data_IF_326064595806
#
_entry.id   IF_326064595806
#
_cell.length_a   1.000
_cell.length_b   1.000
_cell.length_c   1.000
_cell.angle_alpha   90.00
_cell.angle_beta   90.00
_cell.angle_gamma   90.00
#
_symmetry.space_group_name_H-M   'P 1'
#
loop_
_entity.id
_entity.type
_entity.pdbx_description
1 polymer ?
#
# COMPACT_ATOMS: atom_id res chain seq x y z
N UNK A 1 -23.14 -18.00 -44.48
CA UNK A 1 -24.84 -17.49 -43.80
C UNK A 1 -23.63 -16.87 -42.75
N UNK A 2 -23.97 -15.19 -42.37
CA UNK A 2 -23.14 -14.34 -41.19
C UNK A 2 -24.35 -15.41 -39.79
N UNK A 3 -23.42 -15.41 -38.84
CA UNK A 3 -23.69 -16.06 -37.87
C UNK A 3 -24.30 -14.57 -36.46
N UNK A 4 -25.58 -14.64 -36.83
CA UNK A 4 -26.03 -13.99 -36.31
C UNK A 4 -26.22 -14.13 -34.76
N UNK A 5 -25.01 -14.05 -34.32
CA UNK A 5 -25.04 -14.55 -32.38
C UNK A 5 -25.39 -12.87 -31.87
N UNK A 6 -26.31 -12.68 -31.41
CA UNK A 6 -26.79 -11.95 -30.74
C UNK A 6 -26.08 -12.12 -29.59
N UNK A 7 -25.25 -11.55 -28.62
CA UNK A 7 -24.37 -11.81 -27.44
C UNK A 7 -25.56 -12.33 -26.58
N UNK A 8 -25.53 -13.67 -25.85
CA UNK A 8 -26.25 -14.22 -24.98
C UNK A 8 -26.46 -13.23 -23.77
N UNK A 9 -28.62 -13.12 -24.26
CA UNK A 9 -29.13 -12.28 -23.25
C UNK A 9 -28.99 -13.08 -21.75
N UNK A 10 -27.51 -13.50 -21.49
CA UNK A 10 -27.55 -14.12 -19.88
C UNK A 10 -26.65 -12.96 -19.89
N UNK A 11 -26.96 -11.44 -19.22
CA UNK A 11 -26.25 -10.68 -18.48
C UNK A 11 -25.39 -11.84 -17.36
N UNK A 12 -23.76 -11.33 -17.58
CA UNK A 12 -22.90 -12.05 -16.83
C UNK A 12 -22.61 -11.11 -15.57
N UNK A 13 -23.25 -11.08 -14.82
CA UNK A 13 -23.51 -11.06 -13.82
C UNK A 13 -22.06 -10.12 -13.36
N UNK A 14 -21.15 -11.80 -13.28
CA UNK A 14 -19.94 -11.64 -12.57
C UNK A 14 -18.66 -10.71 -14.01
N UNK A 15 -18.67 -10.63 -14.95
CA UNK A 15 -18.00 -9.21 -15.79
C UNK A 15 -18.84 -8.02 -15.63
N UNK A 16 -20.01 -7.81 -15.21
CA UNK A 16 -20.60 -6.40 -14.88
C UNK A 16 -19.77 -5.83 -13.53
N UNK A 17 -20.33 -6.87 -12.37
CA UNK A 17 -19.52 -6.58 -11.67
C UNK A 17 -18.00 -5.72 -11.50
N UNK A 18 -17.25 -7.21 -12.05
CA UNK A 18 -15.64 -6.95 -12.63
C UNK A 18 -15.53 -5.58 -12.66
N UNK A 19 -16.40 -4.88 -13.80
CA UNK A 19 -16.17 -3.69 -14.70
C UNK A 19 -16.51 -2.84 -13.89
N UNK A 20 -17.41 -2.79 -13.52
CA UNK A 20 -18.00 -1.60 -12.63
C UNK A 20 -16.55 -1.28 -11.23
N UNK A 21 -16.14 -2.38 -10.93
CA UNK A 21 -15.44 -2.43 -9.67
C UNK A 21 -13.82 -1.95 -9.91
N UNK A 22 -13.70 -2.23 -11.25
CA UNK A 22 -12.42 -2.04 -11.89
C UNK A 22 -12.44 -0.50 -12.22
N UNK A 23 -13.86 0.38 -12.66
CA UNK A 23 -13.64 1.78 -12.92
C UNK A 23 -13.80 2.66 -11.63
N UNK A 24 -14.19 1.78 -10.69
CA UNK A 24 -14.53 2.60 -8.83
C UNK A 24 -13.55 2.51 -8.26
N UNK A 25 -12.30 1.66 -8.71
CA UNK A 25 -11.31 1.36 -8.09
C UNK A 25 -9.92 2.18 -8.71
N UNK A 26 -10.63 2.32 -9.78
CA UNK A 26 -9.28 3.44 -10.84
C UNK A 26 -9.67 4.73 -10.47
N UNK A 27 -10.80 5.29 -10.21
CA UNK A 27 -11.62 6.50 -9.98
C UNK A 27 -11.35 7.08 -8.52
N UNK A 28 -11.08 5.88 -7.68
CA UNK A 28 -11.28 6.61 -6.45
C UNK A 28 -9.54 6.50 -5.98
N UNK A 29 -8.72 5.44 -6.91
CA UNK A 29 -7.21 5.63 -6.58
C UNK A 29 -6.55 7.06 -7.21
N UNK A 30 -7.15 7.12 -8.17
CA UNK A 30 -6.43 8.72 -9.07
C UNK A 30 -6.95 9.46 -7.92
N UNK A 31 -8.26 9.69 -7.68
CA UNK A 31 -8.67 10.79 -6.61
C UNK A 31 -7.83 10.77 -5.43
N UNK A 32 -7.30 9.56 -4.70
CA UNK A 32 -6.71 9.90 -3.66
C UNK A 32 -5.36 10.28 -3.77
N UNK A 33 -4.84 9.73 -4.88
CA UNK A 33 -3.42 9.87 -5.83
C UNK A 33 -2.84 11.83 -6.07
N UNK A 34 -4.31 12.40 -6.77
CA UNK A 34 -4.03 13.56 -6.84
C UNK A 34 -4.32 13.90 -5.52
N UNK A 35 -5.14 14.17 -4.73
CA UNK A 35 -4.99 14.22 -2.88
C UNK A 35 -4.01 14.55 -2.10
N UNK A 36 -3.28 13.26 -2.34
CA UNK A 36 -1.67 13.23 -1.83
C UNK A 36 -0.79 14.18 -2.21
N UNK A 37 -0.90 14.14 -4.12
CA UNK A 37 -0.09 15.13 -4.80
C UNK A 37 -0.33 16.43 -4.31
N UNK A 38 -1.53 17.13 -4.02
CA UNK A 38 -1.36 18.20 -3.03
C UNK A 38 -1.06 19.14 -2.15
N UNK A 39 -1.51 17.44 -1.22
CA UNK A 39 -1.02 17.66 0.06
C UNK A 39 0.74 17.52 0.58
N UNK A 40 1.61 16.72 -1.05
CA UNK A 40 2.82 17.16 -1.22
C UNK A 40 3.48 18.58 -0.81
N UNK A 41 2.51 19.67 -2.04
CA UNK A 41 2.97 21.25 -1.48
C UNK A 41 3.10 21.56 -0.40
N UNK A 42 4.25 21.95 0.06
CA UNK A 42 4.85 23.00 1.45
C UNK A 42 3.70 23.84 1.77
N UNK A 43 2.68 24.35 0.62
CA UNK A 43 2.00 25.82 0.85
C UNK A 43 1.03 24.85 1.75
N UNK A 44 0.37 23.66 1.14
CA UNK A 44 -0.81 22.48 2.21
C UNK A 44 -0.15 22.04 3.46
N UNK A 45 0.87 21.11 3.53
CA UNK A 45 1.48 20.75 4.12
C UNK A 45 1.89 21.74 5.34
N UNK A 46 2.39 22.79 5.26
CA UNK A 46 2.50 23.98 5.99
C UNK A 46 1.43 24.38 7.04
N UNK A 47 -0.22 24.37 6.51
CA UNK A 47 -0.95 24.47 6.84
C UNK A 47 -1.70 23.79 7.98
N UNK A 48 -1.25 22.59 7.38
CA UNK A 48 -1.94 21.08 8.03
C UNK A 48 -0.50 20.88 9.53
N UNK A 49 -1.84 20.37 10.68
CA UNK A 49 -0.78 20.40 11.99
C UNK A 49 0.08 18.86 11.48
N UNK A 50 1.30 18.51 12.00
CA UNK A 50 2.91 17.48 11.69
C UNK A 50 2.17 15.80 11.90
N UNK A 51 0.68 16.16 12.66
CA UNK A 51 -0.40 14.72 12.82
C UNK A 51 -1.08 14.78 12.01
N UNK A 52 -1.47 15.30 10.98
CA UNK A 52 -2.69 14.94 10.28
C UNK A 52 -1.48 14.99 8.44
N UNK A 53 -0.50 15.97 8.71
CA UNK A 53 0.37 15.23 7.49
C UNK A 53 0.80 14.10 7.31
N UNK A 54 1.20 13.71 8.70
CA UNK A 54 1.60 12.26 8.78
C UNK A 54 0.37 10.93 8.60
N UNK A 55 -0.67 11.77 8.84
CA UNK A 55 -1.81 10.79 8.84
C UNK A 55 -1.94 10.59 7.40
N UNK A 56 -2.05 12.10 6.34
CA UNK A 56 -2.14 11.97 5.17
C UNK A 56 -1.10 11.01 4.08
N UNK A 57 0.15 11.01 4.70
CA UNK A 57 1.58 10.49 3.87
C UNK A 57 0.99 8.96 4.21
N UNK A 58 1.07 8.87 5.43
CA UNK A 58 1.15 7.31 5.66
C UNK A 58 0.08 6.57 5.33
N UNK A 59 -1.10 7.08 6.61
CA UNK A 59 -2.37 6.10 5.95
C UNK A 59 -2.80 5.86 4.34
N UNK A 60 -2.76 7.61 3.98
CA UNK A 60 -3.98 7.17 2.61
C UNK A 60 -2.88 6.96 1.32
N UNK A 61 -1.74 7.14 1.87
CA UNK A 61 -0.43 6.96 0.33
C UNK A 61 -0.92 5.06 0.46
N UNK A 62 -0.64 4.61 1.92
CA UNK A 62 -1.16 3.20 1.94
C UNK A 62 -2.41 2.75 1.03
N UNK A 63 -3.48 3.27 1.26
CA UNK A 63 -4.72 3.27 0.79
C UNK A 63 -4.60 3.32 -0.95
N UNK A 64 -4.23 4.34 -1.20
CA UNK A 64 -4.02 4.68 -2.64
C UNK A 64 -3.17 3.69 -3.44
N UNK A 65 -2.16 3.23 -2.73
CA UNK A 65 -1.24 1.91 -3.26
C UNK A 65 -2.07 0.55 -3.37
N UNK A 66 -2.85 0.19 -2.00
CA UNK A 66 -3.97 -0.60 -1.99
C UNK A 66 -4.97 -0.36 -3.27
N UNK A 67 -5.49 0.23 -3.45
CA UNK A 67 -6.68 0.19 -4.20
C UNK A 67 -5.84 0.33 -5.79
N UNK A 68 -5.05 0.84 -6.73
CA UNK A 68 -4.22 0.98 -7.51
C UNK A 68 -3.65 -0.55 -7.53
N UNK A 69 -3.34 -1.25 -6.98
CA UNK A 69 -2.84 -2.70 -6.71
C UNK A 69 -3.71 -3.40 -6.99
N UNK A 70 -4.93 -3.54 -6.14
CA UNK A 70 -6.80 -4.02 -6.62
C UNK A 70 -7.14 -3.71 -8.18
N UNK A 71 -6.91 -2.39 -8.74
CA UNK A 71 -7.69 -2.25 -9.84
C UNK A 71 -6.32 -3.16 -11.01
N UNK A 72 -5.32 -2.85 -10.79
CA UNK A 72 -4.41 -3.71 -11.42
C UNK A 72 -5.01 -5.35 -11.23
N UNK A 73 -5.31 -6.17 -10.27
CA UNK A 73 -5.48 -7.31 -9.95
C UNK A 73 -6.69 -7.55 -10.87
N UNK A 74 -7.92 -7.03 -10.97
CA UNK A 74 -9.21 -7.13 -11.34
C UNK A 74 -8.92 -7.03 -13.04
N UNK A 75 -8.18 -6.26 -13.30
CA UNK A 75 -7.54 -6.17 -14.83
C UNK A 75 -6.94 -7.67 -15.11
N UNK A 76 -6.33 -8.16 -13.89
CA UNK A 76 -5.61 -8.80 -14.50
C UNK A 76 -6.20 -10.34 -14.32
N UNK A 77 -7.09 -10.36 -13.24
CA UNK A 77 -7.86 -11.17 -12.95
C UNK A 77 -8.15 -12.61 -14.11
N UNK A 78 -8.74 -12.28 -15.29
CA UNK A 78 -8.75 -13.12 -16.20
C UNK A 78 -7.57 -13.56 -17.57
N UNK A 79 -6.67 -12.75 -17.38
CA UNK A 79 -5.77 -12.89 -18.08
C UNK A 79 -4.52 -13.62 -17.25
N UNK A 80 -4.35 -13.27 -16.04
CA UNK A 80 -3.04 -14.38 -15.33
C UNK A 80 -4.14 -15.82 -15.09
N UNK A 81 -4.93 -16.29 -15.05
CA UNK A 81 -5.36 -17.92 -14.86
C UNK A 81 -5.17 -18.35 -16.54
N UNK A 82 -5.11 -17.49 -17.65
CA UNK A 82 -4.94 -18.08 -18.76
C UNK A 82 -3.52 -18.99 -19.18
N UNK A 83 -2.76 -20.01 -19.31
CA UNK A 83 -1.61 -20.34 -19.33
C UNK A 83 -1.42 -20.36 -20.91
N UNK A 84 -2.30 -20.03 -21.46
CA UNK A 84 -1.79 -19.40 -22.89
C UNK A 84 -1.66 -17.90 -23.26
N UNK A 85 -1.18 -17.41 -22.35
CA UNK A 85 -0.65 -15.81 -22.80
C UNK A 85 0.91 -16.06 -22.38
N UNK A 86 1.22 -16.80 -21.73
CA UNK A 86 2.52 -16.94 -22.04
C UNK A 86 3.25 -17.60 -23.23
N UNK A 87 3.64 -16.41 -24.29
CA UNK A 87 3.42 -17.07 -25.39
C UNK A 87 5.12 -17.52 -26.17
N UNK A 88 5.75 -16.49 -25.17
CA UNK A 88 7.55 -17.09 -25.63
C UNK A 88 8.06 -16.35 -24.30
N UNK A 89 7.93 -16.71 -22.86
CA UNK A 89 8.70 -16.45 -21.50
C UNK A 89 8.91 -15.43 -21.03
N UNK A 90 8.40 -14.20 -21.96
CA UNK A 90 8.68 -13.36 -21.67
C UNK A 90 7.05 -12.64 -21.11
N UNK A 91 7.18 -12.39 -19.82
CA UNK A 91 5.86 -11.83 -18.81
C UNK A 91 5.54 -10.17 -19.02
N UNK A 92 4.67 -10.10 -19.83
CA UNK A 92 3.86 -9.22 -20.14
C UNK A 92 3.97 -7.66 -19.21
N UNK A 93 4.38 -6.55 -19.51
CA UNK A 93 4.66 -5.68 -18.54
C UNK A 93 3.99 -5.22 -17.89
N UNK A 94 2.46 -5.47 -17.96
CA UNK A 94 1.88 -5.37 -16.64
C UNK A 94 2.15 -6.41 -15.47
N UNK A 95 2.60 -7.31 -15.59
CA UNK A 95 3.13 -8.34 -14.61
C UNK A 95 3.99 -7.89 -14.01
N UNK A 96 5.44 -7.24 -14.79
CA UNK A 96 6.41 -6.68 -14.03
C UNK A 96 6.13 -5.68 -12.92
N UNK A 97 5.40 -4.67 -13.82
CA UNK A 97 4.60 -3.68 -13.06
C UNK A 97 4.22 -3.58 -11.32
N UNK A 98 3.06 -4.56 -11.66
CA UNK A 98 2.58 -5.27 -10.61
C UNK A 98 3.53 -5.66 -9.59
N UNK A 99 4.36 -6.49 -10.05
CA UNK A 99 5.28 -7.21 -8.76
C UNK A 99 5.92 -6.52 -7.72
N UNK A 100 6.64 -5.02 -7.98
CA UNK A 100 6.78 -4.11 -7.20
C UNK A 100 5.63 -3.61 -5.85
N UNK A 101 4.39 -3.07 -6.67
CA UNK A 101 3.87 -2.50 -5.51
C UNK A 101 3.12 -4.21 -4.95
N UNK A 102 2.91 -5.20 -5.35
CA UNK A 102 2.75 -6.46 -4.30
C UNK A 102 3.69 -6.73 -3.15
N UNK A 103 4.98 -6.65 -3.88
CA UNK A 103 6.15 -7.45 -2.69
C UNK A 103 6.21 -6.18 -1.48
N UNK A 104 5.81 -4.58 -1.82
CA UNK A 104 6.11 -3.57 -1.61
C UNK A 104 4.74 -3.40 -0.04
N UNK A 105 2.97 -4.18 -0.76
CA UNK A 105 2.13 -4.65 -0.02
C UNK A 105 2.70 -5.78 1.19
N UNK A 106 3.12 -6.93 0.98
CA UNK A 106 3.24 -7.57 1.96
C UNK A 106 4.55 -7.48 2.64
N UNK A 107 5.25 -7.22 2.11
CA UNK A 107 6.31 -6.77 3.20
C UNK A 107 5.70 -5.60 4.15
N UNK A 108 4.95 -4.25 3.63
CA UNK A 108 3.94 -3.81 5.14
C UNK A 108 3.54 -4.71 5.69
N UNK A 109 2.42 -5.56 5.29
CA UNK A 109 1.25 -6.41 6.06
C UNK A 109 2.16 -7.02 7.16
N UNK A 110 3.58 -7.88 6.79
CA UNK A 110 4.29 -8.49 7.74
C UNK A 110 5.31 -7.92 9.11
N UNK A 111 5.02 -6.29 8.60
CA UNK A 111 5.49 -5.16 9.28
C UNK A 111 4.49 -4.46 10.20
N UNK A 112 3.12 -4.61 9.87
CA UNK A 112 2.20 -4.52 10.36
C UNK A 112 1.84 -5.38 11.82
N UNK A 113 2.42 -6.61 11.39
CA UNK A 113 2.19 -8.02 12.28
C UNK A 113 2.49 -7.21 13.65
N UNK A 114 2.47 -7.87 14.70
CA UNK A 114 2.75 -6.85 15.66
C UNK A 114 4.07 -7.23 16.73
N UNK A 115 4.18 -8.42 15.34
CA UNK A 115 6.26 -8.59 15.91
C UNK A 115 6.89 -7.70 15.47
N UNK A 116 6.85 -7.22 14.72
CA UNK A 116 8.00 -5.86 13.88
C UNK A 116 7.29 -4.30 14.76
N UNK A 117 6.42 -4.27 14.67
CA UNK A 117 5.72 -2.88 15.49
C UNK A 117 6.17 -2.79 16.40
N UNK A 118 6.08 -4.14 17.82
CA UNK A 118 7.02 -4.10 18.82
C UNK A 118 8.00 -3.97 18.84
N UNK A 119 9.00 -4.17 17.98
CA UNK A 119 10.66 -3.82 17.42
C UNK A 119 10.47 -3.05 17.50
N UNK A 120 10.57 -1.88 16.74
CA UNK A 120 10.51 -0.58 15.66
C UNK A 120 10.07 0.30 17.19
N UNK A 121 8.75 0.46 17.85
CA UNK A 121 8.41 0.91 19.00
C UNK A 121 9.91 1.24 19.98
N UNK A 122 10.07 0.04 20.42
CA UNK A 122 11.34 -0.14 21.38
C UNK A 122 12.55 0.56 20.76
N UNK A 123 12.96 0.18 19.28
CA UNK A 123 14.31 1.52 19.10
C UNK A 123 13.80 2.55 18.70
N UNK A 124 12.56 2.56 18.36
CA UNK A 124 12.26 4.34 19.06
C UNK A 124 12.10 4.73 19.83
N UNK A 125 11.87 4.34 20.99
CA UNK A 125 11.74 5.03 22.15
C UNK A 125 13.45 5.04 22.90
N UNK A 126 13.97 4.72 22.06
CA UNK A 126 15.60 4.60 22.65
C UNK A 126 15.78 3.21 23.38
N UNK A 127 16.71 2.54 23.35
CA UNK A 127 17.04 1.28 23.39
C UNK A 127 18.08 2.29 25.24
N UNK A 128 17.31 2.89 25.72
CA UNK A 128 18.47 3.08 27.08
C UNK A 128 18.38 2.38 27.93
N UNK A 129 19.69 1.54 27.06
CA UNK A 129 20.85 0.74 28.22
C UNK A 129 20.99 1.05 29.31
N UNK A 130 20.23 2.17 30.22
CA UNK A 130 20.92 2.48 31.31
C UNK A 130 20.47 1.51 32.42
N UNK A 131 21.84 0.55 32.44
CA UNK A 131 21.89 -0.28 33.76
C UNK A 131 22.64 0.63 34.74
N UNK A 132 21.40 0.39 36.28
CA UNK A 132 21.71 1.20 37.19
C UNK A 132 22.91 1.56 37.49
N UNK A 133 24.22 1.87 37.07
CA UNK A 133 25.38 2.07 37.66
C UNK A 133 26.04 3.20 37.61
N UNK A 134 25.62 4.45 36.96
CA UNK A 134 26.14 5.87 37.57
C UNK A 134 25.62 6.78 37.84
N UNK A 135 24.39 6.49 38.96
CA UNK A 135 23.78 7.53 39.83
C UNK A 135 24.47 6.84 41.10
N UNK A 136 25.40 6.27 41.62
CA UNK A 136 25.99 5.83 42.74
C UNK A 136 27.18 6.39 42.69
N UNK A 137 28.03 6.67 41.57
CA UNK A 137 29.39 7.02 42.10
C UNK A 137 29.50 8.88 42.28
N UNK A 138 28.49 9.37 42.01
CA UNK A 138 28.30 10.82 42.17
C UNK A 138 27.77 11.49 43.70
N UNK A 139 26.73 10.51 44.40
CA UNK A 139 26.05 10.77 45.44
C UNK A 139 27.41 10.59 46.51
N UNK A 140 28.55 9.55 46.52
CA UNK A 140 29.67 9.32 47.53
C UNK A 140 31.01 10.20 47.33
N UNK A 141 31.04 10.75 46.37
CA UNK A 141 32.11 12.13 46.04
C UNK A 141 32.12 13.43 46.15
N UNK A 142 30.65 13.72 46.96
CA UNK A 142 30.71 14.88 47.25
C UNK A 142 30.21 15.06 48.94
N UNK A 143 30.57 14.12 49.69
CA UNK A 143 30.06 13.90 51.02
C UNK A 143 31.61 12.96 52.00
N UNK A 144 32.74 14.01 51.30
CA UNK A 144 33.95 13.77 52.08
C UNK A 144 34.43 14.74 51.97
#
# INVERSE_FOLDING_TARGET
>A
MKDNKTTPFGFDNTKAWATDSFLVLGVLGFFLYVLLGLTSLPSVGGSLSWREFTFVQSKLGHLTLLICTAHGYIYGWNKFLRPSTYKWWTPLGYMLCLVVPSVVLVLKLLILLPCADRSLGRIQQGWEGTGPEEGRVSIRATSL
#
